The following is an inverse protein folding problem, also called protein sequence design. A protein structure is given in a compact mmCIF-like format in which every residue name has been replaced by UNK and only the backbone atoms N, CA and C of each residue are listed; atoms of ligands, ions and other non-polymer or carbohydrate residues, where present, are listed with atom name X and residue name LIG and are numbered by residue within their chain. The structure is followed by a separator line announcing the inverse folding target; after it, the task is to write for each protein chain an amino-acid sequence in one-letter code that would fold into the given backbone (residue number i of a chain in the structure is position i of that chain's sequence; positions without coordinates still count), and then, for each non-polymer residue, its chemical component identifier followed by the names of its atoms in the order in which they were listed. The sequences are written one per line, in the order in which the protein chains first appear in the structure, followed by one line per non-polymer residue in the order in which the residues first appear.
data_IF_882810298559
#
_entry.id   IF_882810298559
#
_cell.length_a   1.000
_cell.length_b   1.000
_cell.length_c   1.000
_cell.angle_alpha   90.00
_cell.angle_beta   90.00
_cell.angle_gamma   90.00
#
_symmetry.space_group_name_H-M   'P 1'
#
loop_
_entity.id
_entity.type
_entity.pdbx_description
1 polymer ?
#
# COMPACT_ATOMS: atom_id res chain seq x y z
N UNK A 1 -3.12 9.88 -21.59
CA UNK A 1 -3.19 10.87 -20.74
C UNK A 1 -2.43 10.26 -19.46
N UNK A 2 -1.39 11.01 -18.87
CA UNK A 2 -1.00 10.10 -17.52
C UNK A 2 -2.16 10.51 -16.23
N UNK A 3 -2.58 9.87 -15.44
CA UNK A 3 -3.28 10.33 -14.27
C UNK A 3 -3.14 11.25 -13.84
N UNK A 4 -4.18 11.80 -13.88
CA UNK A 4 -4.05 13.04 -12.57
C UNK A 4 -3.51 12.55 -11.14
N UNK A 5 -3.04 13.24 -10.48
CA UNK A 5 -2.16 12.85 -9.02
C UNK A 5 -3.18 12.89 -8.56
N UNK A 6 -3.53 11.91 -7.77
CA UNK A 6 -4.72 11.57 -6.80
C UNK A 6 -4.45 12.57 -5.74
N UNK A 7 -5.47 13.42 -5.46
CA UNK A 7 -5.24 14.81 -4.60
C UNK A 7 -5.77 14.28 -2.88
N UNK A 8 -5.40 13.15 -2.62
CA UNK A 8 -5.63 12.70 -1.50
C UNK A 8 -5.65 12.98 0.15
N UNK A 9 -5.05 14.22 -0.04
CA UNK A 9 -4.81 14.66 1.58
C UNK A 9 -6.24 14.67 2.45
N UNK A 10 -6.86 15.08 1.86
CA UNK A 10 -8.42 15.51 2.44
C UNK A 10 -9.06 14.27 3.45
N UNK A 11 -8.63 13.28 3.00
CA UNK A 11 -9.43 12.13 3.97
C UNK A 11 -8.21 11.37 4.40
N UNK A 12 -6.79 11.42 4.74
CA UNK A 12 -6.13 10.74 4.76
C UNK A 12 -6.10 10.14 6.67
N UNK A 13 -6.51 11.78 6.99
CA UNK A 13 -7.00 11.09 8.55
C UNK A 13 -8.31 10.14 9.13
N UNK A 14 -8.80 9.86 7.60
CA UNK A 14 -9.84 8.92 7.88
C UNK A 14 -9.60 7.36 7.38
N UNK A 15 -8.46 7.25 7.11
CA UNK A 15 -8.05 6.19 6.66
C UNK A 15 -7.42 5.22 7.75
N UNK A 16 -7.23 3.77 8.05
CA UNK A 16 -6.59 2.95 8.63
C UNK A 16 -5.62 1.91 8.51
N UNK A 17 -5.98 2.25 6.70
CA UNK A 17 -4.94 1.29 6.09
C UNK A 17 -4.67 1.34 4.60
N UNK A 18 -3.39 1.57 3.76
CA UNK A 18 -3.37 1.61 2.43
C UNK A 18 -2.92 0.74 1.81
N UNK A 19 -3.26 -0.05 1.22
CA UNK A 19 -3.21 -1.17 0.33
C UNK A 19 -2.69 -0.70 -1.47
N UNK A 20 -0.97 -0.91 -1.47
CA UNK A 20 -0.33 -0.63 -2.81
C UNK A 20 -0.55 -1.94 -3.92
N UNK A 21 -1.25 -1.93 -4.85
CA UNK A 21 -1.16 -3.13 -5.82
C UNK A 21 -0.02 -2.43 -7.02
N UNK A 22 0.62 -3.21 -6.92
CA UNK A 22 2.09 -3.14 -7.73
C UNK A 22 3.29 -3.46 -7.32
N UNK A 23 4.31 -3.16 -8.39
CA UNK A 23 5.51 -3.18 -7.63
C UNK A 23 6.13 -2.01 -6.80
N UNK A 24 7.57 -2.01 -6.56
CA UNK A 24 8.22 -1.28 -6.09
C UNK A 24 7.87 0.45 -5.96
N UNK A 25 8.01 0.69 -7.09
CA UNK A 25 7.60 1.89 -7.42
C UNK A 25 5.96 2.67 -6.91
N UNK A 26 4.97 1.73 -6.98
CA UNK A 26 3.72 2.08 -6.14
C UNK A 26 3.42 2.07 -5.18
N UNK A 27 4.64 1.05 -4.58
CA UNK A 27 4.61 1.13 -2.75
C UNK A 27 5.12 2.56 -2.49
N UNK A 28 5.93 3.04 -3.36
CA UNK A 28 7.45 4.22 -2.93
C UNK A 28 6.53 5.25 -3.05
N UNK A 29 5.36 5.07 -3.61
CA UNK A 29 4.28 6.09 -4.05
C UNK A 29 3.39 6.17 -2.94
N UNK A 30 3.00 5.24 -2.37
CA UNK A 30 2.16 5.23 -1.47
C UNK A 30 2.85 5.33 0.05
N UNK A 31 3.50 4.93 0.12
CA UNK A 31 4.50 5.17 1.12
C UNK A 31 5.12 6.72 1.47
N UNK A 32 5.47 7.81 0.43
CA UNK A 32 5.51 9.03 0.33
C UNK A 32 4.08 9.63 1.22
N UNK A 33 3.01 9.19 0.64
CA UNK A 33 1.74 9.42 1.51
C UNK A 33 1.62 9.03 2.59
N UNK A 34 1.82 7.51 3.16
CA UNK A 34 1.74 7.66 4.42
C UNK A 34 2.80 8.26 5.35
N UNK A 35 4.18 8.61 4.65
CA UNK A 35 5.30 9.26 5.51
C UNK A 35 4.46 10.46 6.43
N UNK A 36 3.52 11.15 5.62
CA UNK A 36 2.71 12.54 6.38
C UNK A 36 1.65 11.88 7.55
N UNK A 37 1.51 10.58 7.64
CA UNK A 37 0.73 9.98 8.57
C UNK A 37 0.82 8.48 8.81
N UNK A 38 0.61 8.56 10.49
CA UNK A 38 1.13 7.44 11.37
C UNK A 38 0.33 6.15 10.45
N UNK A 39 -0.08 5.97 9.30
CA UNK A 39 -0.75 4.88 8.64
C UNK A 39 -0.45 3.98 8.10
N UNK A 40 -0.49 2.84 7.99
CA UNK A 40 0.37 1.69 7.83
C UNK A 40 0.07 1.65 6.06
N UNK A 41 0.93 0.97 5.42
CA UNK A 41 1.30 0.68 4.15
C UNK A 41 1.49 -0.84 3.82
N UNK A 42 0.41 -1.35 3.16
CA UNK A 42 0.52 -2.91 2.59
C UNK A 42 1.01 -2.56 0.97
N UNK A 43 2.14 -3.44 0.84
CA UNK A 43 2.33 -3.71 -0.50
C UNK A 43 2.23 -4.95 -1.39
N UNK A 44 1.08 -5.44 -2.31
CA UNK A 44 0.64 -6.16 -2.76
C UNK A 44 1.44 -6.54 -4.05
N UNK A 45 2.20 -7.28 -4.45
CA UNK A 45 2.63 -7.29 -5.98
C UNK A 45 1.77 -8.14 -6.67
N UNK A 46 1.40 -7.67 -7.86
CA UNK A 46 0.31 -8.56 -8.82
C UNK A 46 1.54 -8.81 -10.15
N UNK A 47 2.83 -9.12 -10.09
CA UNK A 47 3.33 -8.96 -11.09
C UNK A 47 4.42 -10.50 -10.12
N UNK A 48 5.68 -10.22 -11.33
CA UNK A 48 6.96 -10.83 -10.58
C UNK A 48 7.51 -10.16 -9.43
N UNK A 49 8.82 -10.96 -9.36
CA UNK A 49 9.18 -10.74 -7.70
C UNK A 49 9.80 -9.10 -7.73
N UNK A 50 8.99 -8.34 -7.00
CA UNK A 50 9.81 -6.97 -6.37
C UNK A 50 10.85 -7.12 -5.27
N UNK A 51 11.49 -5.87 -5.14
CA UNK A 51 12.41 -6.29 -3.99
C UNK A 51 11.90 -5.65 -2.74
N UNK A 52 10.98 -4.78 -2.22
CA UNK A 52 10.42 -4.14 -1.47
C UNK A 52 8.66 -4.82 -1.46
N UNK A 53 7.94 -5.23 -2.36
CA UNK A 53 6.76 -5.60 -2.61
C UNK A 53 7.19 -7.77 -2.39
N UNK A 54 6.40 -8.23 -1.40
CA UNK A 54 7.14 -9.63 -0.91
C UNK A 54 6.16 -10.35 -0.99
N UNK A 55 4.41 -9.73 -0.74
CA UNK A 55 3.41 -10.40 -0.51
C UNK A 55 2.98 -10.67 -1.93
N UNK A 56 2.73 -12.22 -2.37
CA UNK A 56 2.03 -12.01 -3.70
C UNK A 56 0.80 -12.37 -2.83
N UNK A 57 -0.52 -11.99 -3.99
CA UNK A 57 -1.91 -11.55 -4.01
C UNK A 57 -2.64 -12.86 -3.13
N UNK A 58 -1.61 -14.19 -3.28
CA UNK A 58 -2.00 -15.59 -2.55
C UNK A 58 -1.84 -15.83 -1.23
N UNK A 59 -0.73 -14.64 -0.59
CA UNK A 59 -0.27 -14.99 0.61
C UNK A 59 -0.93 -13.38 1.37
N UNK A 60 -2.11 -12.42 0.77
CA UNK A 60 -2.62 -10.89 1.59
C UNK A 60 -3.73 -11.78 2.41
N UNK A 61 -4.52 -12.52 2.32
CA UNK A 61 -5.06 -12.85 3.72
C UNK A 61 -4.44 -13.20 4.64
N UNK A 62 -3.47 -13.76 4.68
CA UNK A 62 -2.54 -13.98 6.18
C UNK A 62 -1.66 -13.56 6.26
N UNK A 63 -1.83 -12.23 5.85
CA UNK A 63 -0.71 -11.18 6.11
C UNK A 63 -1.84 -10.24 6.92
N UNK A 64 -2.74 -10.06 6.13
CA UNK A 64 -3.72 -8.86 6.64
C UNK A 64 -4.49 -9.65 8.21
N UNK A 65 -4.46 -11.20 8.16
CA UNK A 65 -5.09 -10.89 9.79
C UNK A 65 -4.33 -11.08 10.66
N UNK A 66 -2.76 -11.22 10.28
CA UNK A 66 -1.67 -10.35 11.48
C UNK A 66 -1.90 -8.73 11.58
N UNK A 67 -2.00 -8.56 10.82
CA UNK A 67 -2.48 -6.79 11.00
C UNK A 67 -3.66 -6.56 11.24
N UNK A 68 -4.30 -6.66 11.36
CA UNK A 68 -5.80 -6.47 11.88
C UNK A 68 -6.19 -6.76 13.34
N UNK A 69 -5.45 -7.97 13.91
CA UNK A 69 -5.22 -8.85 15.21
C UNK A 69 -4.62 -7.60 15.81
N UNK A 70 -5.18 -6.57 16.72
CA UNK A 70 -5.20 -5.53 18.27
C UNK A 70 -5.74 -6.76 19.34
#
# INVERSE_FOLDING_TARGET
MPEAPFKGEKFLNEVELIISLGGDGTLLRAARLAALTDIPVFGVNLGGLGFLTQIGIDDLEKSLENCTRK
#
